data_IF_362893335689
#
_entry.id   IF_362893335689
#
_cell.length_a   1.000
_cell.length_b   1.000
_cell.length_c   1.000
_cell.angle_alpha   90.00
_cell.angle_beta   90.00
_cell.angle_gamma   90.00
#
_symmetry.space_group_name_H-M   'P 1'
#
loop_
_entity.id
_entity.type
_entity.pdbx_description
1 polymer ?
#
# COMPACT_ATOMS: atom_id res chain seq x y z
N UNK A 1 10.45 0.32 -3.65
CA UNK A 1 11.90 0.04 -3.86
C UNK A 1 12.44 1.36 -4.28
N UNK A 2 12.11 1.42 -5.85
CA UNK A 2 12.75 2.66 -7.00
C UNK A 2 12.93 4.13 -5.63
N UNK A 3 12.12 4.24 -5.29
CA UNK A 3 12.05 5.58 -3.88
C UNK A 3 12.82 5.54 -3.14
N UNK A 4 13.06 4.49 -2.41
CA UNK A 4 14.68 4.32 -1.61
C UNK A 4 15.81 4.34 -2.22
N UNK A 5 16.03 3.78 -3.44
CA UNK A 5 17.19 4.04 -3.73
C UNK A 5 18.08 5.39 -4.08
N UNK A 6 16.90 6.09 -4.32
CA UNK A 6 17.45 7.57 -4.18
C UNK A 6 17.28 8.26 -3.13
N UNK A 7 17.33 7.63 -1.57
CA UNK A 7 17.40 8.45 -0.45
C UNK A 7 18.46 8.16 0.00
N UNK A 8 19.02 9.04 1.69
CA UNK A 8 19.77 8.41 2.55
C UNK A 8 19.66 7.53 2.93
N UNK A 9 20.37 6.13 2.59
CA UNK A 9 19.86 4.84 3.37
C UNK A 9 21.04 4.46 4.29
N UNK A 10 21.92 5.61 5.21
CA UNK A 10 22.26 5.93 6.44
C UNK A 10 21.25 5.95 7.37
N UNK A 11 21.46 4.82 8.33
CA UNK A 11 20.42 4.95 9.86
C UNK A 11 21.98 4.96 11.05
N UNK A 12 22.36 6.21 11.41
CA UNK A 12 23.50 6.04 11.79
C UNK A 12 24.70 5.65 11.32
N UNK A 13 25.25 4.62 11.85
CA UNK A 13 26.46 3.92 11.22
C UNK A 13 26.16 2.23 10.49
N UNK A 14 24.87 1.96 9.97
CA UNK A 14 24.30 0.96 9.40
C UNK A 14 23.76 1.24 8.23
N UNK A 15 24.51 0.68 7.02
CA UNK A 15 23.29 1.02 5.88
C UNK A 15 22.11 0.40 5.81
N UNK A 16 20.83 0.73 5.39
CA UNK A 16 19.60 -0.36 5.30
C UNK A 16 19.42 -0.17 4.24
N UNK A 17 18.77 -1.35 3.16
CA UNK A 17 19.00 -0.99 2.37
C UNK A 17 17.16 -1.31 1.85
N UNK A 18 16.83 -0.45 0.69
CA UNK A 18 15.64 -0.23 0.40
C UNK A 18 14.61 -1.28 0.28
N UNK A 19 14.93 -2.24 0.38
CA UNK A 19 14.45 -3.77 -0.06
C UNK A 19 13.87 -3.69 1.19
N UNK A 20 14.56 -3.60 2.37
CA UNK A 20 14.65 -4.55 3.62
C UNK A 20 13.40 -3.62 4.47
N UNK A 21 13.35 -2.06 3.48
CA UNK A 21 11.81 -1.22 3.90
C UNK A 21 10.86 -2.09 4.48
N UNK A 22 10.41 -2.92 3.49
CA UNK A 22 9.37 -3.84 3.46
C UNK A 22 9.04 -5.19 4.44
N UNK A 23 10.56 -4.50 5.24
CA UNK A 23 10.28 -5.36 6.44
C UNK A 23 9.16 -4.52 7.62
N UNK A 24 9.04 -3.33 7.10
CA UNK A 24 8.17 -2.36 8.11
C UNK A 24 6.47 -2.87 7.85
N UNK A 25 6.20 -3.07 6.74
CA UNK A 25 4.74 -3.95 6.27
C UNK A 25 4.35 -4.84 7.36
N UNK A 26 5.65 -6.24 7.50
CA UNK A 26 5.50 -7.26 8.15
C UNK A 26 5.38 -6.81 9.56
N UNK A 27 5.98 -6.27 10.23
CA UNK A 27 6.11 -5.81 11.55
C UNK A 27 5.17 -5.32 11.68
N UNK A 28 4.58 -4.08 10.96
CA UNK A 28 3.21 -3.63 11.12
C UNK A 28 2.04 -4.55 11.33
N UNK A 29 1.81 -5.43 10.29
CA UNK A 29 1.39 -6.74 10.61
C UNK A 29 0.77 -7.39 11.78
N UNK A 30 2.66 -7.78 11.78
CA UNK A 30 2.43 -8.95 13.06
C UNK A 30 2.00 -8.01 14.38
N UNK A 31 2.35 -6.77 14.63
CA UNK A 31 1.66 -5.94 15.71
C UNK A 31 0.26 -5.90 15.91
N UNK A 32 -0.43 -5.38 14.70
CA UNK A 32 -1.83 -5.07 14.22
C UNK A 32 -2.47 -6.44 14.02
N UNK A 33 -2.43 -7.23 13.86
CA UNK A 33 -2.77 -8.81 14.13
C UNK A 33 -3.36 -8.42 16.03
N UNK A 34 -2.85 -8.92 16.76
CA UNK A 34 -3.04 -9.02 18.02
C UNK A 34 -4.01 -7.81 18.50
N UNK A 35 -3.12 -6.38 17.95
CA UNK A 35 -4.04 -5.69 18.58
C UNK A 35 -5.23 -5.56 17.85
N UNK A 36 -5.58 -5.87 16.88
CA UNK A 36 -7.19 -5.73 16.00
C UNK A 36 -7.70 -6.97 16.84
N UNK A 37 -7.28 -8.33 17.31
CA UNK A 37 -8.15 -8.83 18.04
C UNK A 37 -8.69 -8.40 19.27
N UNK A 38 -7.05 -8.19 20.29
CA UNK A 38 -7.58 -7.73 21.55
C UNK A 38 -7.80 -6.28 22.13
N UNK A 39 -7.93 -5.31 20.87
CA UNK A 39 -8.30 -4.13 21.44
C UNK A 39 -9.45 -3.82 20.39
N UNK A 40 -9.28 -3.82 18.98
CA UNK A 40 -9.79 -3.01 18.22
C UNK A 40 -11.53 -4.11 18.10
N UNK A 41 -11.54 -5.34 17.79
CA UNK A 41 -12.72 -5.92 18.06
C UNK A 41 -13.51 -5.76 19.18
N UNK A 42 -13.37 -5.79 20.82
CA UNK A 42 -13.59 -5.66 21.72
C UNK A 42 -14.40 -4.23 21.89
N UNK A 43 -13.53 -3.26 21.23
CA UNK A 43 -13.67 -1.70 21.43
C UNK A 43 -15.11 -1.01 20.04
N UNK A 44 -15.11 -1.90 19.29
CA UNK A 44 -16.06 -1.98 17.89
C UNK A 44 -17.32 -2.61 18.75
N UNK A 45 -17.15 -3.75 19.47
CA UNK A 45 -18.27 -4.41 19.98
C UNK A 45 -19.02 -3.58 20.74
N UNK A 46 -17.95 -3.05 21.64
CA UNK A 46 -18.62 -2.32 22.81
C UNK A 46 -19.59 -0.65 22.49
N UNK A 47 -18.82 0.10 21.07
CA UNK A 47 -19.28 1.38 20.53
C UNK A 47 -20.63 1.23 19.56
N UNK A 48 -20.77 0.04 19.07
CA UNK A 48 -21.83 -0.40 18.28
C UNK A 48 -23.20 -1.59 18.53
N UNK A 49 -22.48 -1.92 19.35
CA UNK A 49 -23.63 -2.84 20.18
C UNK A 49 -23.75 -4.14 19.10
N UNK A 50 -23.12 -4.34 18.01
CA UNK A 50 -23.24 -5.72 17.24
C UNK A 50 -22.38 -6.78 17.60
N UNK A 51 -22.68 -8.10 17.32
CA UNK A 51 -21.25 -9.04 17.64
C UNK A 51 -20.50 -9.29 16.88
N UNK A 52 -20.10 -8.67 15.86
CA UNK A 52 -18.54 -7.86 14.66
C UNK A 52 -18.16 -6.61 14.90
N UNK A 53 -19.58 -5.66 15.64
CA UNK A 53 -18.85 -4.19 16.20
C UNK A 53 -19.06 -3.68 14.24
N UNK A 54 -18.17 -3.61 13.12
CA UNK A 54 -18.27 -2.76 12.10
C UNK A 54 -18.45 -3.97 10.99
N UNK A 55 -19.45 -3.94 10.33
CA UNK A 55 -19.62 -4.18 8.73
C UNK A 55 -18.34 -4.73 8.25
N UNK A 56 -18.46 -6.48 7.70
CA UNK A 56 -17.09 -6.89 7.22
C UNK A 56 -17.08 -5.87 5.73
N UNK A 57 -18.36 -5.22 4.56
CA UNK A 57 -17.86 -4.71 3.74
C UNK A 57 -17.04 -2.98 4.27
N UNK A 58 -17.47 -2.59 5.06
CA UNK A 58 -17.05 -1.20 6.01
C UNK A 58 -15.76 -1.49 6.07
N UNK A 59 -14.99 -2.57 6.61
CA UNK A 59 -13.65 -3.00 7.11
C UNK A 59 -12.87 -3.34 5.81
N UNK A 60 -13.74 -3.96 4.73
CA UNK A 60 -12.60 -3.67 2.96
C UNK A 60 -12.61 -2.61 2.80
N UNK A 61 -13.82 -1.83 2.94
CA UNK A 61 -13.13 -0.18 2.54
C UNK A 61 -12.62 0.58 3.15
N UNK A 62 -12.63 0.64 4.57
CA UNK A 62 -11.25 1.47 5.10
C UNK A 62 -10.24 0.40 4.89
N UNK A 63 -9.79 -0.68 4.62
CA UNK A 63 -8.74 -1.50 3.82
C UNK A 63 -8.12 -0.61 3.36
N UNK A 64 -9.46 -1.10 2.01
CA UNK A 64 -8.86 -0.36 0.49
C UNK A 64 -8.64 1.29 0.39
N UNK A 65 -8.88 2.09 1.53
CA UNK A 65 -8.52 3.11 1.44
C UNK A 65 -7.08 3.73 1.99
N UNK A 66 -6.83 2.62 3.01
CA UNK A 66 -5.05 3.32 3.67
C UNK A 66 -4.38 3.10 2.25
N UNK A 67 -3.88 2.30 1.62
CA UNK A 67 -3.66 2.38 0.32
C UNK A 67 -3.18 3.29 -0.22
N UNK A 68 -4.48 4.43 -0.30
CA UNK A 68 -4.64 5.51 -1.40
C UNK A 68 -3.90 6.39 -0.49
N UNK A 69 -4.13 6.17 0.90
CA UNK A 69 -3.40 7.32 1.87
C UNK A 69 -1.80 6.90 1.85
N UNK A 70 -1.63 5.94 1.84
CA UNK A 70 0.13 5.57 1.73
C UNK A 70 0.65 6.17 0.13
N UNK A 71 -0.11 5.60 -0.74
CA UNK A 71 0.04 6.56 -2.25
C UNK A 71 0.26 7.67 -1.93
N UNK A 72 -0.67 8.93 -1.27
CA UNK A 72 -0.66 10.16 -1.11
C UNK A 72 0.04 10.38 -0.40
N UNK A 73 0.89 9.93 0.28
CA UNK A 73 2.13 9.92 1.66
C UNK A 73 3.29 10.41 0.81
N UNK A 74 3.38 8.75 -0.06
CA UNK A 74 4.70 8.45 -1.08
C UNK A 74 4.77 9.91 -1.80
N UNK A 75 3.59 10.38 -2.45
CA UNK A 75 3.84 11.52 -3.68
C UNK A 75 4.43 12.80 -2.60
N UNK A 76 4.04 12.97 -1.29
CA UNK A 76 3.97 14.18 -0.48
C UNK A 76 5.53 13.86 -0.21
N UNK A 77 6.11 12.91 0.22
CA UNK A 77 7.17 12.43 0.44
C UNK A 77 8.24 12.75 -0.42
N UNK A 78 7.92 12.21 -1.57
CA UNK A 78 8.94 12.25 -2.54
C UNK A 78 8.77 14.33 -3.35
N UNK A 79 8.05 14.63 -3.39
CA UNK A 79 7.75 16.52 -3.42
C UNK A 79 8.86 17.07 -2.43
N UNK A 80 8.81 16.42 -0.99
CA UNK A 80 10.28 16.96 -0.10
C UNK A 80 11.18 16.56 -0.67
N UNK A 81 11.42 15.31 -0.92
CA UNK A 81 12.32 14.72 -1.21
C UNK A 81 13.26 15.67 -2.59
N UNK A 82 12.63 16.12 -3.40
CA UNK A 82 12.98 16.67 -5.01
C UNK A 82 13.39 18.31 -4.34
N UNK A 83 12.81 18.68 -3.11
CA UNK A 83 12.86 20.04 -2.56
C UNK A 83 14.00 20.30 -1.75
N UNK A 84 14.49 19.42 -1.05
CA UNK A 84 15.46 19.08 0.09
C UNK A 84 16.79 18.84 -1.28
N UNK A 85 18.00 19.26 -0.18
CA UNK A 85 19.31 18.77 -1.08
C UNK A 85 19.20 17.27 -1.45
N UNK A 86 20.48 16.74 -2.35
CA UNK A 86 20.21 15.35 -2.62
C UNK A 86 20.66 14.66 -1.61
N UNK A 87 20.07 13.55 -1.05
CA UNK A 87 20.90 12.63 -0.02
C UNK A 87 20.60 13.18 1.42
N UNK A 88 19.42 14.55 1.32
CA UNK A 88 19.30 14.87 2.48
C UNK A 88 17.94 13.98 3.26
N UNK A 89 17.32 13.31 2.71
CA UNK A 89 16.10 12.44 3.23
C UNK A 89 16.29 11.23 3.79
N UNK A 90 16.24 10.60 4.81
CA UNK A 90 16.39 9.78 5.54
C UNK A 90 15.12 8.87 4.43
N UNK A 91 16.02 7.43 4.96
CA UNK A 91 15.23 6.14 4.00
C UNK A 91 13.72 6.02 5.29
N UNK A 92 14.12 6.18 6.43
CA UNK A 92 12.88 6.45 7.62
C UNK A 92 11.62 6.58 7.24
N UNK A 93 11.92 8.04 6.64
CA UNK A 93 10.87 8.32 6.36
C UNK A 93 10.04 7.74 4.90
N UNK A 94 10.12 6.77 4.62
CA UNK A 94 9.13 5.98 3.96
C UNK A 94 8.15 4.73 5.36
N UNK A 95 9.03 4.55 6.16
CA UNK A 95 7.90 3.75 7.59
C UNK A 95 6.72 4.12 7.90
N UNK A 96 6.25 5.28 7.70
CA UNK A 96 4.79 5.61 7.42
C UNK A 96 4.13 4.97 6.40
N UNK A 97 4.68 4.77 5.00
CA UNK A 97 4.02 4.68 4.23
C UNK A 97 3.64 3.05 4.03
N UNK A 98 4.49 2.40 4.61
CA UNK A 98 5.22 0.68 4.54
C UNK A 98 3.85 0.72 5.78
N UNK A 99 3.79 1.45 7.16
CA UNK A 99 2.86 1.09 8.02
C UNK A 99 1.39 1.15 7.57
N UNK A 100 0.82 2.22 6.64
CA UNK A 100 -0.56 2.59 6.34
C UNK A 100 -0.64 1.32 5.03
N UNK A 101 0.03 0.54 3.97
CA UNK A 101 -0.21 -0.31 3.81
C UNK A 101 -0.62 -1.61 4.12
N UNK A 102 0.37 -1.96 5.50
CA UNK A 102 0.05 -3.22 6.47
C UNK A 102 -1.25 -3.11 7.24
N UNK A 103 -1.57 -2.21 7.67
CA UNK A 103 -3.04 -1.65 8.38
C UNK A 103 -3.93 -2.08 7.49
N UNK A 104 -3.79 -1.51 5.97
CA UNK A 104 -4.68 -1.53 4.78
C UNK A 104 -5.26 -2.97 4.20
N UNK A 105 -3.96 -3.79 4.43
CA UNK A 105 -3.86 -5.24 4.37
C UNK A 105 -4.45 -6.01 4.97
N UNK A 106 -4.09 -5.90 6.41
CA UNK A 106 -4.89 -6.70 7.49
C UNK A 106 -6.34 -6.27 7.95
N UNK A 107 -6.93 -4.67 7.20
CA UNK A 107 -7.89 -4.49 7.49
C UNK A 107 -8.86 -5.58 6.17
N UNK A 108 -8.60 -5.36 5.26
CA UNK A 108 -8.66 -5.93 3.36
C UNK A 108 -9.13 -7.28 4.22
N UNK A 109 -8.24 -8.32 4.35
CA UNK A 109 -7.72 -9.57 4.89
C UNK A 109 -8.80 -10.25 5.60
N UNK A 110 -8.70 -9.22 6.82
CA UNK A 110 -9.66 -10.08 7.77
C UNK A 110 -11.38 -9.49 7.19
N UNK A 111 -11.92 -9.17 6.53
CA UNK A 111 -13.14 -8.34 6.12
C UNK A 111 -12.88 -9.20 4.87
N UNK A 112 -12.33 -9.47 4.14
CA UNK A 112 -12.30 -9.98 2.84
C UNK A 112 -12.75 -11.85 3.28
N UNK A 113 -11.85 -12.13 4.24
CA UNK A 113 -11.95 -13.31 5.32
C UNK A 113 -13.45 -13.76 5.84
N UNK A 114 -14.05 -12.64 6.92
CA UNK A 114 -15.34 -12.70 7.01
C UNK A 114 -16.34 -12.92 6.46
N UNK A 115 -16.17 -11.87 5.27
CA UNK A 115 -17.40 -12.28 4.36
C UNK A 115 -17.89 -13.32 3.05
N UNK A 116 -16.35 -13.92 2.98
CA UNK A 116 -16.02 -15.00 2.20
C UNK A 116 -16.77 -16.17 3.39
N UNK A 117 -16.34 -16.59 4.01
CA UNK A 117 -16.56 -17.39 5.08
C UNK A 117 -18.45 -17.17 5.86
N UNK A 118 -18.84 -15.99 5.69
CA UNK A 118 -20.38 -15.87 5.92
C UNK A 118 -20.98 -16.10 4.83
N UNK A 119 -21.03 -15.86 3.65
CA UNK A 119 -21.66 -15.82 2.63
C UNK A 119 -21.41 -16.99 1.52
N UNK A 120 -20.21 -17.70 1.43
CA UNK A 120 -19.50 -18.70 0.75
C UNK A 120 -20.29 -20.32 1.11
N UNK A 121 -20.55 -21.27 1.01
CA UNK A 121 -20.75 -22.83 1.28
C UNK A 121 -19.57 -23.40 1.43
N UNK A 122 -19.55 -24.14 2.22
CA UNK A 122 -18.91 -24.69 3.27
C UNK A 122 -17.70 -25.72 1.87
N UNK A 123 -17.74 -26.09 0.65
CA UNK A 123 -17.72 -26.89 -0.02
C UNK A 123 -16.25 -25.48 -1.12
N UNK A 124 -17.12 -24.52 -0.99
CA UNK A 124 -16.19 -23.25 -1.78
C UNK A 124 -15.15 -22.48 -1.05
N UNK A 125 -14.92 -22.58 -0.32
CA UNK A 125 -14.44 -22.36 0.98
C UNK A 125 -12.68 -21.55 0.03
N UNK A 126 -12.13 -23.07 -0.22
CA UNK A 126 -10.76 -23.43 -1.10
C UNK A 126 -11.14 -22.04 -2.74
N UNK A 127 -11.97 -22.11 -2.95
CA UNK A 127 -12.32 -21.14 -4.45
C UNK A 127 -12.04 -19.76 -3.92
N UNK A 128 -12.94 -19.63 -3.03
CA UNK A 128 -12.44 -18.10 -2.39
C UNK A 128 -11.01 -17.57 -2.14
N UNK A 129 -10.51 -18.62 -1.31
CA UNK A 129 -8.43 -18.37 -1.45
C UNK A 129 -7.90 -18.58 -2.81
N UNK A 130 -8.47 -19.23 -3.38
CA UNK A 130 -7.73 -19.37 -4.64
C UNK A 130 -8.08 -17.90 -5.86
N UNK A 131 -9.41 -17.27 -5.99
CA UNK A 131 -9.89 -15.67 -6.23
C UNK A 131 -8.92 -14.57 -5.78
N UNK A 132 -9.13 -14.80 -4.36
CA UNK A 132 -7.77 -13.84 -3.31
C UNK A 132 -6.56 -14.15 -4.00
N UNK A 133 -6.08 -15.37 -4.10
CA UNK A 133 -4.16 -15.03 -4.79
C UNK A 133 -4.14 -14.77 -6.07
N UNK A 134 -5.30 -14.86 -6.85
CA UNK A 134 -5.61 -14.69 -8.32
C UNK A 134 -5.68 -13.11 -8.33
N UNK A 135 -6.58 -12.35 -7.34
CA UNK A 135 -6.50 -10.99 -7.54
C UNK A 135 -5.09 -10.14 -7.10
N UNK A 136 -4.37 -10.66 -5.87
CA UNK A 136 -3.03 -10.35 -5.92
C UNK A 136 -2.34 -10.12 -6.98
N UNK A 137 -2.27 -11.45 -7.63
CA UNK A 137 -1.47 -12.21 -9.24
C UNK A 137 -2.03 -10.91 -9.72
N UNK A 138 -3.66 -10.86 -10.38
CA UNK A 138 -3.62 -9.81 -11.14
C UNK A 138 -3.14 -8.34 -11.11
N UNK A 139 -3.49 -7.86 -9.90
CA UNK A 139 -2.71 -6.69 -8.79
C UNK A 139 -1.50 -6.66 -9.60
N UNK A 140 -0.61 -7.66 -9.21
CA UNK A 140 0.69 -7.25 -9.75
C UNK A 140 0.74 -7.29 -11.33
N UNK A 141 0.54 -7.93 -12.05
CA UNK A 141 0.30 -7.95 -13.85
C UNK A 141 -0.36 -6.04 -13.95
N UNK A 142 -1.30 -6.20 -13.32
CA UNK A 142 -1.54 -4.28 -13.42
C UNK A 142 -0.47 -3.50 -13.26
N UNK A 143 -0.05 -3.66 -12.15
CA UNK A 143 1.02 -2.81 -11.93
C UNK A 143 2.10 -2.37 -12.84
N UNK A 144 2.53 -4.04 -13.00
CA UNK A 144 3.45 -3.81 -13.99
C UNK A 144 3.48 -3.56 -15.61
N UNK A 145 1.94 -3.33 -16.14
CA UNK A 145 1.70 -3.13 -17.40
C UNK A 145 1.29 -1.80 -17.28
N UNK A 146 1.12 -1.00 -15.87
CA UNK A 146 0.86 0.49 -15.58
C UNK A 146 1.81 1.06 -15.85
N UNK A 147 3.22 0.29 -15.28
CA UNK A 147 4.42 0.95 -15.21
C UNK A 147 4.94 0.94 -17.02
N UNK A 148 4.56 0.07 -17.52
CA UNK A 148 4.86 0.03 -18.97
C UNK A 148 3.97 0.54 -19.30
N UNK A 149 3.27 1.46 -20.00
CA UNK A 149 2.21 1.89 -20.39
C UNK A 149 2.94 3.30 -20.06
N UNK A 150 3.19 3.84 -18.51
CA UNK A 150 3.76 5.38 -18.69
C UNK A 150 4.98 5.10 -18.73
N UNK A 151 6.02 4.50 -18.62
CA UNK A 151 6.91 4.72 -19.63
C UNK A 151 7.30 4.74 -21.13
N UNK A 152 6.01 4.10 -21.57
CA UNK A 152 5.84 4.43 -23.01
C UNK A 152 5.42 5.69 -23.73
N UNK A 153 4.32 6.09 -22.65
CA UNK A 153 3.70 7.57 -23.02
C UNK A 153 4.41 8.39 -22.53
N UNK A 154 5.45 8.44 -21.71
CA UNK A 154 6.22 9.91 -20.95
C UNK A 154 8.00 9.88 -21.96
N UNK A 155 8.24 8.08 -22.26
CA UNK A 155 9.82 8.89 -22.77
C UNK A 155 9.48 8.85 -24.48
N UNK A 156 8.52 9.48 -24.94
CA UNK A 156 8.52 10.21 -26.21
C UNK A 156 9.33 11.43 -26.51
N UNK A 157 10.22 11.18 -27.85
CA UNK A 157 10.69 12.92 -27.89
C UNK A 157 12.38 12.64 -27.24
N UNK A 158 13.02 12.13 -26.20
CA UNK A 158 14.42 12.43 -25.93
C UNK A 158 14.12 13.03 -24.44
N UNK A 159 13.01 12.63 -23.97
CA UNK A 159 12.73 13.04 -22.27
C UNK A 159 12.92 11.86 -21.90
N UNK A 160 13.22 12.00 -20.20
CA UNK A 160 13.90 10.88 -19.44
C UNK A 160 12.59 10.39 -18.78
N UNK A 161 11.07 10.54 -19.23
CA UNK A 161 10.09 10.14 -18.59
C UNK A 161 9.83 10.36 -17.23
N UNK A 162 8.61 9.78 -16.45
CA UNK A 162 8.19 9.64 -15.19
C UNK A 162 8.93 9.02 -14.19
N UNK A 163 9.97 7.67 -14.79
CA UNK A 163 10.30 6.85 -13.73
C UNK A 163 11.77 6.46 -15.46
N UNK A 164 12.86 7.43 -15.39
CA UNK A 164 14.19 7.36 -15.51
C UNK A 164 15.18 6.46 -15.14
N UNK A 165 16.06 6.44 -15.39
CA UNK A 165 17.24 5.36 -14.52
C UNK A 165 17.71 6.68 -13.26
N UNK A 166 17.53 7.52 -13.88
CA UNK A 166 17.83 8.62 -12.82
C UNK A 166 17.10 8.98 -12.10
N UNK A 167 16.04 8.50 -10.94
CA UNK A 167 15.13 9.23 -10.20
C UNK A 167 15.27 10.51 -9.68
N UNK A 168 16.39 11.24 -9.64
CA UNK A 168 16.82 12.60 -9.27
C UNK A 168 16.36 13.41 -10.70
N UNK A 169 16.71 13.00 -11.65
CA UNK A 169 15.75 13.87 -13.03
C UNK A 169 13.96 13.20 -13.40
N UNK A 170 13.63 12.58 -12.89
CA UNK A 170 12.13 11.85 -12.84
C UNK A 170 11.53 12.80 -12.09
N UNK A 171 10.12 12.42 -12.13
CA UNK A 171 9.01 12.87 -11.48
C UNK A 171 7.77 11.81 -11.22
N UNK A 172 8.68 11.16 -9.90
CA UNK A 172 8.18 10.10 -9.50
C UNK A 172 6.90 9.99 -8.59
N UNK A 173 6.68 11.20 -7.81
CA UNK A 173 5.37 11.80 -7.36
C UNK A 173 4.68 11.97 -8.26
N UNK A 174 4.40 11.92 -9.12
CA UNK A 174 3.82 12.05 -10.27
C UNK A 174 2.59 10.50 -10.78
N UNK A 175 3.68 9.76 -11.07
CA UNK A 175 3.44 8.43 -10.48
C UNK A 175 2.62 7.52 -9.20
N UNK A 176 3.01 8.40 -8.06
CA UNK A 176 2.47 7.82 -7.13
C UNK A 176 0.49 9.20 -7.15
N UNK A 177 0.34 9.95 -7.30
CA UNK A 177 -0.36 10.58 -7.57
C UNK A 177 -1.61 9.74 -8.39
N UNK A 178 -1.20 9.44 -9.16
CA UNK A 178 -1.53 8.80 -10.27
C UNK A 178 -2.39 7.35 -10.12
N UNK A 179 -1.43 6.42 -9.15
CA UNK A 179 -1.76 5.35 -7.99
C UNK A 179 -2.90 5.87 -7.18
N UNK A 180 -2.52 6.59 -7.05
CA UNK A 180 -3.51 7.11 -5.81
C UNK A 180 -5.02 7.68 -5.91
N UNK A 181 -4.95 8.33 -7.52
CA UNK A 181 -6.43 8.62 -7.94
C UNK A 181 -6.79 7.70 -8.31
N UNK A 182 -6.23 6.38 -9.31
CA UNK A 182 -7.00 4.90 -9.46
C UNK A 182 -7.30 4.42 -7.91
N UNK A 183 -6.81 4.21 -6.82
CA UNK A 183 -7.08 3.51 -6.41
C UNK A 183 -8.36 4.69 -5.18
N UNK A 184 -8.52 5.81 -5.81
CA UNK A 184 -9.51 6.57 -5.22
C UNK A 184 -10.90 6.23 -6.06
N UNK A 185 -10.49 6.16 -7.54
CA UNK A 185 -11.92 5.51 -7.85
C UNK A 185 -12.21 4.05 -8.04
N UNK A 186 -10.87 3.24 -7.47
CA UNK A 186 -11.31 2.15 -7.17
C UNK A 186 -12.29 2.02 -5.51
N UNK A 187 -12.00 3.03 -4.47
CA UNK A 187 -12.73 3.00 -3.36
C UNK A 187 -14.56 4.04 -3.53
N UNK A 188 -14.29 4.40 -4.66
CA UNK A 188 -15.65 5.27 -5.21
C UNK A 188 -16.94 4.27 -5.47
N UNK A 189 -15.85 3.32 -6.54
CA UNK A 189 -16.67 2.15 -7.20
C UNK A 189 -16.79 1.05 -6.41
N UNK A 190 -16.95 1.21 -5.16
CA UNK A 190 -17.03 0.13 -3.92
C UNK A 190 -17.62 0.24 -3.18
#
# INVERSE_FOLDING_TARGET
>A
VEQGMAMDATVGSVRVPPASMSTFDILTIILLVPLYDRAFVPAARRLTGREKGISELQRIGAGLAMPVLAMAAAALLETARLRAAPNSTSVLWQAPQYALVGVGEVLTTIGQLDFFYGQAPAAMKTVCTALGLLAITAGGYLSSFLLTAVQWATATGGAPGWIPDDLNEGHLDRFFWMMAGLGCLNLLAF
#
